data_IF_067263005443
#
_entry.id   IF_067263005443
#
_cell.length_a   1.000
_cell.length_b   1.000
_cell.length_c   1.000
_cell.angle_alpha   90.00
_cell.angle_beta   90.00
_cell.angle_gamma   90.00
#
_symmetry.space_group_name_H-M   'P 1'
#
loop_
_entity.id
_entity.type
_entity.pdbx_description
1 polymer ?
#
# COMPACT_ATOMS: atom_id res chain seq x y z
N UNK A 1 28.79 35.11 -8.64
CA UNK A 1 28.03 35.20 -9.93
C UNK A 1 28.98 36.36 -10.88
N UNK A 2 29.93 35.05 -12.02
CA UNK A 2 30.69 35.97 -12.93
C UNK A 2 29.85 36.22 -13.96
N UNK A 3 29.44 37.22 -14.99
CA UNK A 3 29.23 36.95 -16.22
C UNK A 3 30.10 37.28 -17.19
N UNK A 4 29.71 36.34 -17.92
CA UNK A 4 30.58 36.31 -19.27
C UNK A 4 29.88 35.62 -20.78
N UNK A 5 30.16 36.30 -21.41
CA UNK A 5 30.15 35.59 -22.80
C UNK A 5 30.58 34.64 -23.60
N UNK A 6 30.09 33.37 -23.59
CA UNK A 6 30.47 31.87 -24.06
C UNK A 6 29.83 31.43 -25.19
N UNK A 7 30.64 31.27 -25.80
CA UNK A 7 30.99 30.77 -27.62
C UNK A 7 29.96 29.61 -26.78
N UNK A 8 28.54 29.43 -28.02
CA UNK A 8 27.61 28.48 -27.80
C UNK A 8 27.62 26.82 -28.22
N UNK A 9 28.77 26.55 -28.68
CA UNK A 9 29.42 25.12 -28.88
C UNK A 9 30.29 24.96 -27.81
N UNK A 10 30.25 25.56 -26.72
CA UNK A 10 31.10 25.18 -25.26
C UNK A 10 30.17 25.31 -24.57
N UNK A 11 28.42 25.45 -24.85
CA UNK A 11 27.25 24.79 -23.57
C UNK A 11 26.52 23.92 -24.40
N UNK A 12 26.16 22.95 -23.15
CA UNK A 12 25.15 22.32 -23.26
C UNK A 12 24.22 21.98 -22.67
N UNK A 13 22.85 21.34 -22.97
CA UNK A 13 21.76 21.32 -21.98
C UNK A 13 22.33 20.64 -20.57
N UNK A 14 21.41 21.30 -19.79
CA UNK A 14 21.33 20.71 -18.23
C UNK A 14 19.89 19.96 -17.64
N UNK A 15 20.24 19.65 -16.34
CA UNK A 15 19.22 19.06 -16.19
C UNK A 15 17.72 20.05 -16.26
N UNK A 16 16.57 19.60 -16.66
CA UNK A 16 15.42 20.69 -16.09
C UNK A 16 14.58 19.81 -16.00
N UNK A 17 13.61 19.90 -14.83
CA UNK A 17 12.27 19.50 -14.42
C UNK A 17 11.03 19.44 -15.50
N UNK A 18 10.85 20.52 -16.23
CA UNK A 18 9.95 20.82 -17.17
C UNK A 18 10.05 19.91 -18.57
N UNK A 19 9.31 18.97 -19.06
CA UNK A 19 9.47 18.25 -19.97
C UNK A 19 8.68 18.99 -21.65
N UNK A 20 7.78 19.71 -21.38
CA UNK A 20 6.14 20.27 -22.41
C UNK A 20 6.93 21.40 -22.52
N UNK A 21 7.35 22.22 -23.52
CA UNK A 21 7.47 23.48 -23.94
C UNK A 21 6.84 24.05 -24.61
N UNK A 22 5.70 24.30 -24.39
CA UNK A 22 4.82 25.21 -25.30
C UNK A 22 5.04 26.83 -25.63
N UNK A 23 4.91 27.29 -26.90
CA UNK A 23 5.46 28.51 -26.98
C UNK A 23 6.67 28.97 -27.36
N UNK A 24 7.74 27.77 -27.96
CA UNK A 24 8.63 27.85 -28.52
C UNK A 24 8.99 28.76 -29.57
N UNK A 25 8.71 28.69 -30.61
CA UNK A 25 8.38 29.66 -31.85
C UNK A 25 8.39 30.94 -31.25
N UNK A 26 7.20 31.81 -30.17
CA UNK A 26 6.73 33.12 -30.02
C UNK A 26 8.39 33.13 -29.10
N UNK A 27 8.69 32.38 -28.03
CA UNK A 27 10.24 32.58 -27.63
C UNK A 27 11.31 32.61 -28.57
N UNK A 28 11.21 32.53 -29.44
CA UNK A 28 12.28 32.59 -30.60
C UNK A 28 12.09 33.29 -31.25
N UNK A 29 10.98 34.10 -31.48
CA UNK A 29 10.29 35.56 -32.22
C UNK A 29 11.00 36.55 -31.63
N UNK A 30 10.77 36.43 -30.19
CA UNK A 30 10.96 37.52 -29.08
C UNK A 30 12.63 37.18 -29.35
N UNK A 31 13.31 36.42 -28.98
CA UNK A 31 14.88 36.61 -28.82
C UNK A 31 15.29 37.20 -29.83
N UNK A 32 15.05 36.68 -31.25
CA UNK A 32 15.33 37.34 -32.79
C UNK A 32 15.35 38.75 -32.42
N UNK A 33 14.14 39.30 -32.45
CA UNK A 33 14.10 40.98 -32.14
C UNK A 33 14.47 41.54 -31.26
N UNK A 34 14.38 41.24 -30.11
CA UNK A 34 14.96 41.99 -28.76
C UNK A 34 16.21 41.15 -28.22
N UNK A 35 16.94 40.30 -28.56
CA UNK A 35 18.02 39.75 -28.31
C UNK A 35 17.55 38.78 -27.03
N UNK A 36 18.68 38.31 -26.09
CA UNK A 36 18.70 37.96 -24.90
C UNK A 36 18.52 38.55 -23.87
N UNK A 37 17.39 38.81 -23.30
CA UNK A 37 17.02 39.99 -22.10
C UNK A 37 17.91 39.76 -20.75
N UNK A 38 17.49 38.14 -20.64
CA UNK A 38 18.24 37.53 -19.02
C UNK A 38 19.02 36.38 -19.97
N UNK A 39 20.67 36.83 -18.95
CA UNK A 39 21.62 35.48 -19.30
C UNK A 39 21.27 34.13 -19.10
N UNK A 40 22.14 33.49 -19.61
CA UNK A 40 21.89 32.01 -19.66
C UNK A 40 22.70 31.47 -17.71
N UNK A 41 21.84 31.18 -16.62
CA UNK A 41 22.78 30.38 -15.43
C UNK A 41 23.24 29.27 -16.53
N UNK A 42 24.64 28.71 -16.50
CA UNK A 42 25.08 27.68 -16.34
C UNK A 42 26.33 27.51 -15.39
N UNK A 43 26.95 26.27 -15.31
CA UNK A 43 27.60 25.84 -14.38
C UNK A 43 29.00 25.27 -15.26
N UNK A 44 30.11 25.02 -14.82
CA UNK A 44 31.01 24.65 -15.57
C UNK A 44 31.57 23.20 -15.52
N UNK A 45 31.37 22.30 -15.99
CA UNK A 45 31.86 21.50 -16.13
C UNK A 45 33.32 21.06 -17.23
N UNK A 46 34.42 20.71 -16.51
CA UNK A 46 35.57 20.63 -17.36
C UNK A 46 35.92 21.52 -18.24
N UNK A 47 35.50 21.31 -19.92
CA UNK A 47 36.06 22.31 -21.40
C UNK A 47 35.05 22.94 -21.17
N UNK A 48 33.24 22.59 -21.05
CA UNK A 48 32.24 22.88 -20.82
C UNK A 48 31.30 23.99 -19.89
N UNK A 49 30.19 24.12 -20.85
CA UNK A 49 29.09 25.11 -19.44
C UNK A 49 28.13 23.86 -19.53
N UNK A 50 27.53 23.40 -18.63
CA UNK A 50 25.62 22.72 -18.76
C UNK A 50 25.31 24.53 -18.19
N UNK A 51 23.77 23.75 -18.87
CA UNK A 51 22.67 24.80 -18.32
C UNK A 51 21.59 24.85 -17.17
N UNK A 52 22.18 25.22 -15.85
CA UNK A 52 21.09 25.86 -14.43
C UNK A 52 19.75 26.13 -15.30
N UNK A 53 19.51 26.89 -15.41
CA UNK A 53 18.85 28.00 -15.87
C UNK A 53 18.54 28.04 -17.50
N UNK A 54 17.64 28.31 -18.20
CA UNK A 54 17.12 29.05 -19.10
C UNK A 54 17.51 27.95 -20.53
N UNK A 55 17.17 26.45 -20.31
CA UNK A 55 17.41 25.26 -21.19
C UNK A 55 16.65 26.31 -22.43
N UNK A 56 15.20 26.64 -22.34
CA UNK A 56 14.21 27.48 -23.56
C UNK A 56 15.46 28.41 -24.36
N UNK A 57 15.94 29.16 -23.42
CA UNK A 57 16.39 30.15 -24.01
C UNK A 57 17.94 29.76 -25.58
N UNK A 58 18.62 28.82 -24.43
CA UNK A 58 19.85 28.26 -24.88
C UNK A 58 19.25 26.95 -25.98
N UNK A 59 18.32 26.44 -25.87
CA UNK A 59 17.32 26.06 -27.47
C UNK A 59 17.20 27.07 -28.69
N UNK A 60 16.60 28.20 -28.33
CA UNK A 60 16.10 28.81 -29.56
C UNK A 60 17.44 29.61 -29.83
N UNK A 61 18.63 30.09 -28.78
CA UNK A 61 19.84 30.92 -29.75
C UNK A 61 20.52 29.25 -30.63
N UNK A 62 20.58 28.12 -30.24
CA UNK A 62 21.15 27.54 -30.92
C UNK A 62 20.70 27.20 -32.21
N UNK A 63 19.12 27.51 -32.20
CA UNK A 63 18.45 27.28 -33.68
C UNK A 63 18.28 28.75 -34.39
N UNK A 64 18.66 29.89 -33.58
CA UNK A 64 19.13 31.06 -34.56
C UNK A 64 20.33 30.81 -34.85
N UNK A 65 20.97 30.35 -35.00
CA UNK A 65 22.71 29.97 -35.12
C UNK A 65 23.46 31.23 -34.43
N UNK A 66 23.45 31.68 -33.29
CA UNK A 66 24.29 32.35 -32.30
C UNK A 66 25.18 31.70 -32.00
N UNK A 67 26.49 33.28 -32.12
CA UNK A 67 27.80 32.32 -31.92
C UNK A 67 28.64 32.02 -30.56
N UNK A 68 27.74 33.59 -29.82
CA UNK A 68 28.11 33.09 -28.18
C UNK A 68 26.95 33.66 -28.01
N UNK A 69 26.62 33.67 -26.42
CA UNK A 69 25.99 34.16 -25.70
C UNK A 69 26.00 34.76 -23.87
N UNK A 70 25.15 35.53 -23.38
CA UNK A 70 25.47 36.04 -22.34
C UNK A 70 25.02 34.92 -21.43
N UNK A 71 26.36 34.83 -20.24
CA UNK A 71 25.95 33.86 -18.78
C UNK A 71 26.59 34.03 -17.60
N UNK A 72 25.77 34.01 -16.65
CA UNK A 72 26.18 34.04 -15.64
C UNK A 72 26.96 32.43 -15.11
N UNK A 73 28.06 32.53 -14.83
CA UNK A 73 28.87 31.08 -14.29
C UNK A 73 28.58 31.47 -12.99
N UNK A 74 28.07 29.68 -12.17
CA UNK A 74 27.68 29.74 -10.86
C UNK A 74 28.77 28.23 -10.36
N UNK A 75 29.64 28.51 -9.65
CA UNK A 75 30.02 27.13 -9.23
C UNK A 75 29.55 26.38 -8.28
N UNK A 76 28.33 25.68 -8.55
CA UNK A 76 27.52 24.32 -7.92
C UNK A 76 27.73 23.01 -8.60
N UNK A 77 27.82 22.28 -7.37
CA UNK A 77 27.79 20.86 -8.31
C UNK A 77 26.52 20.47 -9.21
N UNK A 78 26.20 19.23 -9.60
CA UNK A 78 25.07 19.08 -10.48
C UNK A 78 23.77 18.42 -9.66
N UNK A 79 23.63 18.16 -8.30
CA UNK A 79 22.74 17.89 -7.85
C UNK A 79 22.16 19.37 -7.16
N UNK A 80 22.75 20.54 -7.00
CA UNK A 80 22.60 21.49 -6.60
C UNK A 80 21.92 22.29 -7.28
N UNK A 81 22.46 22.08 -8.66
CA UNK A 81 21.81 22.56 -9.86
C UNK A 81 20.84 22.07 -10.48
N UNK A 82 20.04 21.01 -9.97
CA UNK A 82 19.10 20.28 -10.05
C UNK A 82 18.19 20.99 -9.71
N UNK A 83 18.34 21.15 -8.58
CA UNK A 83 17.51 21.60 -7.05
C UNK A 83 17.42 23.51 -7.25
N UNK A 84 18.05 24.13 -8.17
CA UNK A 84 17.91 25.51 -8.12
C UNK A 84 17.05 25.32 -9.57
N UNK A 85 17.20 24.97 -10.78
CA UNK A 85 17.13 24.71 -11.95
C UNK A 85 15.29 24.37 -11.36
N UNK A 86 15.01 23.41 -10.30
CA UNK A 86 13.49 23.00 -9.94
C UNK A 86 13.09 24.84 -9.38
N UNK A 87 13.55 25.21 -8.22
CA UNK A 87 12.96 26.34 -7.81
C UNK A 87 13.12 27.21 -8.70
N UNK A 88 13.54 27.88 -9.87
CA UNK A 88 13.24 28.74 -10.75
C UNK A 88 12.21 28.62 -11.54
N UNK A 89 11.78 27.48 -11.98
CA UNK A 89 11.03 26.74 -12.56
C UNK A 89 9.25 26.73 -11.82
N UNK A 90 9.37 26.78 -10.37
CA UNK A 90 8.57 26.49 -9.37
C UNK A 90 8.04 27.80 -9.56
N UNK A 91 8.83 29.16 -9.77
CA UNK A 91 8.44 30.04 -8.72
C UNK A 91 7.74 30.79 -10.53
N UNK A 92 8.06 30.49 -11.64
CA UNK A 92 7.70 30.75 -12.67
C UNK A 92 6.32 31.41 -12.60
N UNK A 93 5.25 32.21 -12.07
CA UNK A 93 4.30 32.53 -12.14
C UNK A 93 3.02 32.26 -13.63
N UNK A 94 4.04 32.05 -14.60
CA UNK A 94 3.70 32.37 -15.68
C UNK A 94 3.49 30.98 -16.65
N UNK A 95 4.22 29.54 -16.04
CA UNK A 95 4.43 29.00 -16.35
C UNK A 95 4.42 27.36 -15.30
N UNK A 96 4.12 27.20 -13.69
CA UNK A 96 4.42 26.19 -12.89
C UNK A 96 4.52 25.14 -13.03
N UNK A 97 5.30 24.00 -12.90
CA UNK A 97 5.48 22.84 -13.09
C UNK A 97 4.16 22.21 -12.69
N UNK A 98 3.56 21.21 -13.22
CA UNK A 98 2.68 20.81 -13.27
C UNK A 98 2.75 19.37 -12.26
N UNK A 99 2.11 19.12 -11.46
CA UNK A 99 1.94 17.93 -10.64
C UNK A 99 3.12 16.47 -11.24
N UNK A 100 2.52 16.06 -12.39
CA UNK A 100 3.31 14.68 -12.70
C UNK A 100 5.10 15.49 -13.13
N UNK A 101 5.03 16.70 -13.67
CA UNK A 101 6.60 17.55 -13.53
C UNK A 101 7.31 17.54 -12.36
N UNK A 102 6.65 17.75 -11.24
CA UNK A 102 7.32 17.87 -9.83
C UNK A 102 7.51 16.65 -9.64
N UNK A 103 6.24 15.49 -9.43
CA UNK A 103 6.73 14.25 -9.37
C UNK A 103 8.07 13.35 -10.10
N UNK A 104 8.10 13.33 -11.13
CA UNK A 104 9.15 13.38 -12.25
C UNK A 104 10.49 13.87 -11.73
N UNK A 105 10.40 15.05 -11.21
CA UNK A 105 11.82 16.01 -10.61
C UNK A 105 12.29 15.24 -9.06
N UNK A 106 10.71 14.65 -7.99
CA UNK A 106 11.30 14.13 -6.80
C UNK A 106 11.87 12.49 -7.61
N UNK A 107 11.35 12.20 -8.46
CA UNK A 107 11.76 10.94 -8.84
C UNK A 107 13.26 11.30 -9.09
N UNK A 108 13.88 11.94 -10.03
CA UNK A 108 14.83 12.09 -10.33
C UNK A 108 16.05 12.37 -9.23
N UNK A 109 15.76 13.15 -8.29
CA UNK A 109 16.30 13.65 -7.20
C UNK A 109 16.73 12.69 -6.50
N UNK A 110 15.72 11.95 -5.92
CA UNK A 110 15.76 10.42 -5.71
C UNK A 110 17.14 9.07 -6.26
N UNK A 111 16.07 8.95 -7.28
CA UNK A 111 17.13 8.13 -7.95
C UNK A 111 18.63 8.43 -8.54
N UNK A 112 18.75 9.96 -9.62
CA UNK A 112 20.27 9.95 -9.96
C UNK A 112 20.45 10.74 -9.48
N UNK A 113 20.36 11.42 -7.79
CA UNK A 113 20.79 12.45 -7.04
C UNK A 113 20.97 11.89 -6.01
N UNK A 114 20.74 10.95 -5.43
CA UNK A 114 20.59 10.35 -4.73
C UNK A 114 20.03 10.88 -2.68
N UNK A 115 18.97 11.70 -3.35
CA UNK A 115 18.38 12.56 -2.15
C UNK A 115 17.89 11.19 -1.11
N UNK A 116 17.57 11.53 -0.06
CA UNK A 116 17.07 10.59 1.01
C UNK A 116 15.48 11.75 0.56
N UNK A 117 14.42 10.63 1.61
CA UNK A 117 13.29 11.58 1.29
C UNK A 117 13.29 12.93 2.53
N UNK A 118 14.00 12.25 3.85
CA UNK A 118 13.99 13.74 5.25
C UNK A 118 14.96 15.07 3.81
N UNK A 119 15.62 14.52 3.11
CA UNK A 119 16.77 15.22 2.32
C UNK A 119 15.73 16.62 1.82
N UNK A 120 14.62 15.79 0.89
CA UNK A 120 13.25 16.63 0.15
C UNK A 120 12.84 17.19 0.49
N UNK A 121 12.27 17.19 2.02
CA UNK A 121 11.63 17.60 3.15
C UNK A 121 12.33 18.97 3.49
N UNK A 122 13.60 18.69 3.62
CA UNK A 122 13.94 20.00 4.66
C UNK A 122 14.49 20.90 3.35
N UNK A 123 15.01 20.09 2.17
CA UNK A 123 14.82 21.65 0.58
C UNK A 123 13.40 21.96 0.14
N UNK A 124 12.54 21.75 0.94
CA UNK A 124 11.20 22.48 1.12
C UNK A 124 9.98 21.47 -0.20
N UNK A 125 10.54 20.27 -0.85
CA UNK A 125 9.73 19.99 -1.80
C UNK A 125 8.21 19.81 -1.37
N UNK A 126 8.15 19.17 0.18
CA UNK A 126 7.11 18.61 0.73
C UNK A 126 7.01 19.35 2.25
N UNK A 127 5.78 19.53 3.03
CA UNK A 127 5.67 19.43 4.44
C UNK A 127 6.06 18.42 4.83
N UNK A 128 5.67 16.80 4.56
CA UNK A 128 6.53 15.67 5.12
C UNK A 128 6.28 14.50 4.34
N UNK A 129 6.98 13.38 4.66
CA UNK A 129 7.78 12.31 4.04
C UNK A 129 5.99 11.73 3.63
N UNK A 130 4.91 11.83 3.82
CA UNK A 130 3.68 11.18 3.43
C UNK A 130 3.40 12.48 1.71
N UNK A 131 3.56 13.24 2.25
CA UNK A 131 2.81 14.10 1.00
C UNK A 131 4.62 14.05 -0.13
N UNK A 132 5.88 13.78 -0.09
CA UNK A 132 6.62 13.29 -1.02
C UNK A 132 6.31 12.08 -2.41
N UNK A 133 5.87 10.95 -1.09
CA UNK A 133 5.08 9.65 -1.47
C UNK A 133 3.90 9.93 -2.01
N UNK A 134 3.07 10.68 -1.66
CA UNK A 134 1.85 11.10 -2.69
C UNK A 134 2.06 11.75 -4.05
N UNK A 135 3.03 12.60 -3.86
CA UNK A 135 3.67 12.67 -5.55
C UNK A 135 3.88 11.95 -6.48
N UNK A 136 5.05 11.33 -5.99
CA UNK A 136 5.65 9.95 -6.44
C UNK A 136 4.56 8.73 -7.09
N UNK A 137 3.61 8.47 -5.61
CA UNK A 137 2.63 7.81 -6.73
C UNK A 137 1.86 7.81 -7.79
N UNK A 138 1.82 9.51 -7.84
CA UNK A 138 0.79 9.84 -9.60
C UNK A 138 1.53 9.30 -10.27
N UNK A 139 2.95 8.94 -10.80
CA UNK A 139 3.64 8.22 -11.53
C UNK A 139 3.23 6.90 -11.87
N UNK A 140 2.57 6.09 -10.89
CA UNK A 140 2.21 4.37 -10.69
C UNK A 140 0.67 4.78 -11.75
N UNK A 141 0.23 6.08 -11.67
CA UNK A 141 -1.05 5.83 -12.17
C UNK A 141 -1.59 5.72 -13.63
N UNK A 142 -2.09 5.20 -14.32
CA UNK A 142 -2.23 4.73 -15.60
C UNK A 142 -2.25 6.13 -16.72
N UNK A 143 -1.68 5.97 -17.78
CA UNK A 143 -0.85 7.33 -18.46
C UNK A 143 -2.60 8.27 -18.82
N UNK A 144 -3.73 8.12 -19.02
CA UNK A 144 -4.74 8.65 -19.39
C UNK A 144 -4.90 9.89 -17.73
N UNK A 145 -4.49 8.87 -16.98
CA UNK A 145 -4.90 9.71 -15.38
C UNK A 145 -3.69 10.58 -15.40
N UNK A 146 -3.01 10.49 -15.55
CA UNK A 146 -1.75 10.98 -15.55
C UNK A 146 -1.73 12.36 -16.59
N UNK A 147 -2.28 12.17 -17.28
CA UNK A 147 -2.62 13.50 -18.41
C UNK A 147 -3.68 14.09 -18.43
N UNK A 148 -4.15 13.97 -17.34
CA UNK A 148 -5.66 14.69 -17.31
C UNK A 148 -5.00 15.27 -15.84
N UNK A 149 -3.98 14.66 -15.07
CA UNK A 149 -3.92 15.86 -13.91
C UNK A 149 -2.63 16.98 -14.40
N UNK A 150 -1.57 16.53 -15.42
CA UNK A 150 -0.88 17.36 -15.82
C UNK A 150 -1.04 18.41 -16.45
N UNK A 151 -2.56 18.46 -17.45
CA UNK A 151 -3.14 19.39 -17.69
C UNK A 151 -4.26 20.10 -16.56
N UNK A 152 -4.04 19.68 -15.47
CA UNK A 152 -5.08 20.51 -14.32
C UNK A 152 -6.44 19.76 -14.28
N UNK A 153 -7.01 19.07 -14.97
CA UNK A 153 -7.84 18.85 -15.82
C UNK A 153 -8.76 17.97 -14.60
N UNK A 154 -8.32 17.51 -13.75
CA UNK A 154 -7.90 16.75 -12.15
C UNK A 154 -6.91 17.38 -11.56
N UNK A 155 -7.22 17.79 -10.32
CA UNK A 155 -6.12 18.24 -8.96
C UNK A 155 -5.38 17.11 -9.00
N UNK A 156 -3.97 17.17 -8.39
CA UNK A 156 -3.56 16.27 -7.80
C UNK A 156 -3.57 15.52 -6.29
N UNK A 157 -4.90 16.31 -5.62
CA UNK A 157 -5.27 15.47 -4.55
C UNK A 157 -5.97 14.18 -5.04
N UNK A 158 -7.24 14.53 -5.94
CA UNK A 158 -7.94 13.20 -6.65
C UNK A 158 -6.57 12.20 -6.89
N UNK A 159 -5.85 12.56 -7.73
CA UNK A 159 -5.08 11.50 -8.38
C UNK A 159 -4.49 11.07 -7.16
N UNK A 160 -3.96 11.65 -5.83
CA UNK A 160 -3.63 10.18 -4.51
C UNK A 160 -4.76 9.75 -4.41
N UNK A 161 -6.20 10.34 -4.29
CA UNK A 161 -7.48 8.99 -3.61
C UNK A 161 -7.89 7.86 -4.82
N UNK A 162 -7.13 8.50 -6.20
CA UNK A 162 -7.05 7.39 -7.27
C UNK A 162 -6.00 6.18 -7.28
N UNK A 163 -5.03 6.74 -6.63
CA UNK A 163 -3.36 5.84 -6.77
C UNK A 163 -3.95 5.14 -5.26
N UNK A 164 -4.78 5.15 -4.73
CA UNK A 164 -5.01 4.37 -3.30
C UNK A 164 -6.29 3.41 -3.49
N UNK A 165 -6.53 3.15 -4.61
CA UNK A 165 -7.44 2.24 -5.34
C UNK A 165 -6.70 1.18 -5.91
N UNK A 166 -6.98 -0.27 -5.57
CA UNK A 166 -5.63 -0.99 -5.26
C UNK A 166 -6.54 -2.12 -7.14
N UNK A 167 -7.72 -2.05 -6.93
CA UNK A 167 -8.57 -2.61 -8.39
C UNK A 167 -8.61 -1.79 -9.57
N UNK A 168 -7.62 -2.30 -10.59
CA UNK A 168 -7.81 -1.53 -11.51
C UNK A 168 -8.92 -1.01 -12.31
N UNK A 169 -9.75 -2.42 -12.31
CA UNK A 169 -11.16 -1.67 -12.66
C UNK A 169 -12.23 -0.77 -12.29
N UNK A 170 -12.09 -1.16 -10.95
CA UNK A 170 -12.67 -0.28 -10.08
C UNK A 170 -11.86 1.34 -10.04
N UNK A 171 -10.60 1.37 -9.91
CA UNK A 171 -9.96 2.59 -10.45
C UNK A 171 -10.34 3.90 -11.69
N UNK A 172 -10.34 3.02 -12.64
CA UNK A 172 -10.77 3.44 -13.66
C UNK A 172 -12.33 4.15 -14.07
N UNK A 173 -12.89 2.92 -13.73
CA UNK A 173 -14.80 3.74 -12.91
C UNK A 173 -14.52 4.74 -12.43
N UNK A 174 -14.02 4.76 -11.54
CA UNK A 174 -13.85 5.92 -10.55
C UNK A 174 -13.59 6.94 -11.61
N UNK A 175 -12.31 7.04 -12.17
CA UNK A 175 -11.48 8.55 -13.07
C UNK A 175 -12.60 8.39 -14.10
N UNK A 176 -13.78 7.81 -14.53
CA UNK A 176 -14.53 7.59 -15.73
C UNK A 176 -15.90 8.71 -15.01
N UNK A 177 -16.28 8.19 -13.99
CA UNK A 177 -17.51 9.01 -13.48
C UNK A 177 -16.88 10.38 -12.67
N UNK A 178 -15.35 10.49 -12.54
CA UNK A 178 -15.27 12.23 -12.08
C UNK A 178 -15.24 12.97 -13.26
N UNK A 179 -15.15 12.36 -14.46
CA UNK A 179 -14.74 13.18 -15.47
C UNK A 179 -16.11 13.31 -15.45
N UNK A 180 -17.43 12.85 -15.74
CA UNK A 180 -18.39 13.35 -15.83
C UNK A 180 -18.75 14.18 -15.15
N UNK A 181 -18.57 14.51 -13.39
CA UNK A 181 -19.14 15.42 -12.67
C UNK A 181 -18.69 16.94 -13.44
N UNK A 182 -19.83 17.86 -13.60
CA UNK A 182 -20.27 19.42 -14.10
C UNK A 182 -18.96 19.81 -13.22
N UNK A 183 -19.36 19.86 -12.26
CA UNK A 183 -18.11 20.79 -11.21
C UNK A 183 -17.58 19.56 -10.28
N UNK A 184 -15.64 19.63 -10.62
CA UNK A 184 -14.42 18.36 -10.33
C UNK A 184 -14.16 19.49 -8.63
N UNK A 185 -14.87 19.10 -7.80
CA UNK A 185 -13.96 19.47 -6.21
C UNK A 185 -13.65 18.05 -5.72
N UNK A 186 -12.58 18.47 -5.00
CA UNK A 186 -12.22 17.31 -4.00
C UNK A 186 -12.96 16.75 -3.35
N UNK A 187 -14.04 17.19 -2.57
CA UNK A 187 -15.11 16.09 -1.71
C UNK A 187 -15.49 15.69 -2.76
N UNK A 188 -16.27 16.00 -3.98
CA UNK A 188 -17.36 15.91 -4.75
C UNK A 188 -16.27 14.14 -5.03
N UNK A 189 -15.17 14.18 -6.22
CA UNK A 189 -14.83 13.35 -6.50
C UNK A 189 -14.03 11.95 -5.61
N UNK A 190 -13.96 12.52 -3.71
CA UNK A 190 -13.63 11.77 -2.82
C UNK A 190 -15.39 10.55 -2.55
N UNK A 191 -16.28 11.95 -2.58
CA UNK A 191 -17.27 11.04 -2.50
C UNK A 191 -18.28 9.89 -3.51
N UNK A 192 -17.51 10.20 -4.62
CA UNK A 192 -17.46 9.36 -5.68
C UNK A 192 -16.46 8.19 -5.58
N UNK A 193 -15.83 8.50 -5.19
CA UNK A 193 -14.89 7.15 -5.05
C UNK A 193 -15.34 6.56 -3.88
N UNK A 194 -15.36 6.91 -2.64
CA UNK A 194 -16.14 6.10 -1.49
C UNK A 194 -17.46 5.51 -1.82
N UNK A 195 -18.20 6.15 -2.31
CA UNK A 195 -19.50 5.19 -3.04
C UNK A 195 -19.25 3.99 -3.71
N UNK A 196 -18.60 3.98 -4.58
CA UNK A 196 -17.92 3.04 -5.47
C UNK A 196 -17.48 1.59 -4.17
N UNK A 197 -16.68 2.13 -3.54
CA UNK A 197 -15.67 1.42 -2.40
C UNK A 197 -17.25 0.44 -2.03
N UNK A 198 -17.85 1.57 -1.34
CA UNK A 198 -19.10 0.93 -0.44
C UNK A 198 -20.00 0.11 -0.95
N UNK A 199 -20.10 0.21 -2.67
CA UNK A 199 -21.12 -0.54 -3.23
C UNK A 199 -20.33 -1.36 -3.79
N UNK A 200 -18.59 -1.68 -4.18
CA UNK A 200 -17.98 -3.03 -3.92
C UNK A 200 -18.03 -3.98 -2.81
N UNK A 201 -18.03 -3.70 -1.54
CA UNK A 201 -18.03 -4.25 -0.40
C UNK A 201 -19.87 -4.50 -0.07
N UNK A 202 -20.83 -4.29 -1.00
CA UNK A 202 -22.10 -4.42 -0.03
C UNK A 202 -21.89 -6.09 -1.22
N UNK A 203 -21.71 -5.34 -2.72
CA UNK A 203 -21.84 -6.38 -3.52
C UNK A 203 -21.23 -8.28 -3.37
N UNK A 204 -19.92 -7.80 -2.42
CA UNK A 204 -19.17 -8.80 -2.17
C UNK A 204 -19.76 -9.76 -0.75
N UNK A 205 -20.38 -8.71 -0.07
CA UNK A 205 -21.25 -8.81 1.31
C UNK A 205 -22.77 -9.92 0.67
N UNK A 206 -23.36 -9.83 -0.37
CA UNK A 206 -24.52 -10.48 -1.22
C UNK A 206 -24.20 -11.27 -2.17
N UNK A 207 -22.90 -11.56 -2.37
CA UNK A 207 -22.09 -13.30 -2.96
C UNK A 207 -22.36 -13.95 -2.23
N UNK A 208 -21.97 -13.55 -0.42
CA UNK A 208 -22.03 -14.81 0.55
C UNK A 208 -23.54 -15.07 0.59
N UNK A 209 -24.24 -15.93 -0.16
CA UNK A 209 -24.99 -16.42 -0.10
C UNK A 209 -24.85 -17.46 1.01
N UNK A 210 -25.97 -17.39 1.78
CA UNK A 210 -26.10 -18.41 3.06
C UNK A 210 -26.53 -19.98 1.89
N UNK A 211 -24.81 -21.07 1.82
CA UNK A 211 -25.30 -22.34 1.68
C UNK A 211 -26.33 -22.67 2.71
N UNK A 212 -27.65 -22.84 2.28
CA UNK A 212 -28.62 -23.61 3.01
C UNK A 212 -27.86 -25.23 3.04
N UNK A 213 -27.78 -24.84 4.41
CA UNK A 213 -27.45 -26.58 5.14
C UNK A 213 -28.16 -27.90 4.64
N UNK A 214 -27.93 -28.71 3.80
CA UNK A 214 -28.87 -29.86 3.49
C UNK A 214 -30.02 -30.05 4.23
N UNK A 215 -31.32 -30.32 4.60
CA UNK A 215 -31.91 -30.73 5.04
C UNK A 215 -31.86 -32.10 5.37
N UNK A 216 -31.92 -32.69 6.98
CA UNK A 216 -31.55 -34.15 6.28
C UNK A 216 -30.08 -34.96 6.94
N UNK A 217 -29.87 -36.43 6.80
CA UNK A 217 -29.02 -36.72 7.07
C UNK A 217 -27.90 -37.06 5.66
N UNK A 218 -26.76 -36.33 6.41
CA UNK A 218 -26.13 -35.98 5.03
C UNK A 218 -24.71 -37.38 5.27
N UNK A 219 -24.54 -38.16 4.81
CA UNK A 219 -23.96 -39.48 4.84
C UNK A 219 -22.26 -38.86 5.19
N UNK A 220 -22.07 -39.53 6.44
CA UNK A 220 -20.61 -39.40 7.04
C UNK A 220 -20.60 -37.83 7.36
N UNK A 221 -21.85 -37.32 7.38
CA UNK A 221 -21.74 -35.65 8.62
C UNK A 221 -22.56 -35.51 9.68
N UNK A 222 -21.81 -36.26 10.76
CA UNK A 222 -22.32 -35.93 12.18
C UNK A 222 -22.54 -34.87 13.08
N UNK A 223 -23.80 -33.72 13.01
CA UNK A 223 -23.84 -32.87 13.97
C UNK A 223 -24.27 -33.58 15.63
N UNK A 224 -22.76 -33.60 16.16
CA UNK A 224 -22.80 -34.01 17.67
C UNK A 224 -21.48 -33.63 18.05
N UNK A 225 -21.48 -34.13 19.64
CA UNK A 225 -20.28 -33.10 20.25
C UNK A 225 -19.05 -34.36 20.02
N UNK A 226 -17.90 -33.26 19.85
CA UNK A 226 -16.43 -34.27 19.60
C UNK A 226 -16.00 -35.26 20.66
N UNK A 227 -16.79 -35.06 21.80
CA UNK A 227 -16.27 -35.73 22.89
C UNK A 227 -16.88 -37.24 23.04
N UNK A 228 -17.73 -37.37 22.41
CA UNK A 228 -18.54 -38.30 22.01
C UNK A 228 -18.84 -38.54 20.70
N UNK A 229 -17.52 -39.69 20.03
CA UNK A 229 -17.88 -39.94 18.90
C UNK A 229 -18.45 -41.59 18.45
N UNK A 230 -19.81 -41.66 18.83
CA UNK A 230 -19.69 -43.56 19.51
C UNK A 230 -20.48 -44.19 17.62
N UNK A 231 -20.51 -43.06 16.13
CA UNK A 231 -20.75 -43.60 15.23
C UNK A 231 -19.80 -44.25 14.67
N UNK A 232 -18.22 -44.21 15.41
CA UNK A 232 -16.96 -44.60 15.16
C UNK A 232 -16.31 -45.73 16.11
N UNK A 233 -15.90 -46.68 15.30
CA UNK A 233 -15.21 -48.12 16.12
C UNK A 233 -14.26 -47.30 16.67
N UNK A 234 -13.50 -48.00 17.74
CA UNK A 234 -12.63 -48.25 18.48
C UNK A 234 -11.02 -48.27 17.10
N UNK A 235 -10.09 -47.24 17.43
CA UNK A 235 -9.12 -47.25 15.64
C UNK A 235 -9.81 -47.48 14.64
N UNK A 236 -10.99 -46.61 13.99
CA UNK A 236 -11.49 -46.91 12.79
C UNK A 236 -11.00 -46.07 12.17
N UNK A 237 -10.26 -44.95 12.50
CA UNK A 237 -9.79 -43.39 12.03
C UNK A 237 -8.62 -43.16 11.56
N UNK A 238 -7.94 -43.08 10.49
CA UNK A 238 -6.87 -43.01 9.71
C UNK A 238 -6.00 -41.34 10.14
N UNK A 239 -6.84 -40.59 10.29
CA UNK A 239 -6.57 -39.29 10.14
C UNK A 239 -7.57 -38.24 10.74
N UNK A 240 -7.36 -37.12 12.04
CA UNK A 240 -8.37 -36.33 12.38
C UNK A 240 -7.85 -34.90 12.25
N UNK A 241 -8.70 -34.34 11.76
CA UNK A 241 -8.19 -32.65 11.85
C UNK A 241 -9.19 -32.13 12.07
N UNK A 242 -9.01 -30.99 13.33
CA UNK A 242 -9.26 -30.44 14.16
C UNK A 242 -9.33 -29.10 15.17
N UNK A 243 -10.19 -28.26 15.32
CA UNK A 243 -9.69 -27.18 15.94
C UNK A 243 -10.40 -26.94 16.93
N UNK A 244 -9.97 -27.02 17.75
CA UNK A 244 -10.41 -26.91 19.96
C UNK A 244 -10.92 -24.91 19.63
N UNK A 245 -11.77 -24.99 20.24
CA UNK A 245 -12.26 -23.27 21.08
C UNK A 245 -10.98 -22.69 21.06
N UNK A 246 -11.17 -21.19 20.79
CA UNK A 246 -9.68 -20.57 20.48
C UNK A 246 -9.77 -19.74 22.04
N UNK A 247 -10.84 -19.04 22.64
CA UNK A 247 -11.12 -18.36 23.82
C UNK A 247 -11.22 -16.45 23.12
N UNK A 248 -11.79 -16.82 21.54
CA UNK A 248 -11.95 -15.53 20.94
C UNK A 248 -13.11 -15.15 20.70
N UNK A 249 -14.02 -15.42 22.30
CA UNK A 249 -15.49 -14.60 22.57
C UNK A 249 -16.80 -14.94 21.57
N UNK A 250 -16.53 -16.55 21.34
CA UNK A 250 -18.32 -17.01 20.18
C UNK A 250 -18.80 -17.44 21.88
N UNK A 251 -20.11 -17.83 21.25
CA UNK A 251 -21.39 -17.80 22.24
C UNK A 251 -21.28 -19.02 23.10
N UNK A 252 -20.78 -19.59 22.45
CA UNK A 252 -20.23 -20.79 23.46
C UNK A 252 -19.05 -20.97 24.31
N UNK A 253 -17.94 -20.10 23.83
CA UNK A 253 -16.32 -19.65 24.41
C UNK A 253 -17.14 -18.78 25.96
N UNK A 254 -18.44 -18.25 26.26
CA UNK A 254 -18.94 -17.05 26.92
C UNK A 254 -19.45 -18.16 28.27
N UNK A 255 -18.37 -17.51 29.59
CA UNK A 255 -18.65 -18.40 31.18
C UNK A 255 -17.91 -19.61 31.08
N UNK A 256 -17.20 -19.99 30.41
CA UNK A 256 -15.94 -21.34 29.85
C UNK A 256 -14.53 -20.73 31.11
N UNK A 257 -14.20 -20.99 32.07
CA UNK A 257 -13.01 -21.33 32.92
C UNK A 257 -11.96 -21.85 31.76
N UNK A 258 -10.97 -20.76 32.33
CA UNK A 258 -9.80 -21.86 31.43
C UNK A 258 -9.68 -23.42 32.21
N UNK A 259 -9.93 -23.45 33.46
CA UNK A 259 -10.11 -24.84 33.98
C UNK A 259 -10.90 -25.82 33.54
N UNK A 260 -12.29 -25.40 33.24
CA UNK A 260 -13.64 -26.34 32.67
C UNK A 260 -12.91 -26.36 30.95
N UNK A 261 -12.25 -25.34 30.21
CA UNK A 261 -11.54 -25.27 29.27
C UNK A 261 -10.72 -26.37 28.82
N UNK A 262 -10.00 -27.07 29.58
CA UNK A 262 -8.97 -27.81 29.58
C UNK A 262 -9.39 -29.60 29.76
N UNK A 263 -10.29 -29.46 30.40
CA UNK A 263 -11.25 -30.19 30.58
C UNK A 263 -11.88 -31.07 29.53
N UNK A 264 -12.71 -29.99 29.08
CA UNK A 264 -13.61 -30.37 27.65
C UNK A 264 -12.34 -30.95 26.41
N UNK A 265 -10.98 -30.02 26.46
CA UNK A 265 -9.76 -30.72 25.71
C UNK A 265 -9.36 -32.12 26.13
N UNK A 266 -9.27 -32.36 27.38
CA UNK A 266 -8.97 -33.65 27.46
C UNK A 266 -9.74 -35.27 27.61
N UNK A 267 -11.55 -34.45 27.07
CA UNK A 267 -12.47 -35.16 26.97
C UNK A 267 -12.41 -35.59 25.55
N UNK A 268 -12.48 -34.30 24.58
CA UNK A 268 -11.98 -34.57 23.08
C UNK A 268 -11.01 -35.04 22.85
N UNK A 269 -9.81 -35.05 23.34
CA UNK A 269 -8.89 -35.49 22.98
C UNK A 269 -8.55 -37.20 22.93
N UNK A 270 -9.10 -37.42 24.28
CA UNK A 270 -9.30 -38.81 24.71
C UNK A 270 -10.42 -39.68 24.08
N UNK A 271 -11.19 -39.01 23.19
CA UNK A 271 -11.85 -39.80 22.11
C UNK A 271 -11.60 -39.59 20.62
N UNK A 272 -10.70 -38.66 20.49
CA UNK A 272 -9.28 -38.61 19.41
C UNK A 272 -8.91 -39.67 19.43
N UNK A 273 -8.02 -40.23 20.48
CA UNK A 273 -7.16 -41.22 20.94
C UNK A 273 -7.91 -42.15 20.61
N UNK A 274 -9.16 -42.84 21.42
CA UNK A 274 -10.06 -43.78 20.87
C UNK A 274 -9.81 -44.79 19.65
N UNK A 275 -10.73 -43.43 18.65
CA UNK A 275 -11.10 -43.60 17.37
C UNK A 275 -9.66 -44.14 16.46
N UNK A 276 -8.66 -43.33 16.83
CA UNK A 276 -7.44 -43.30 16.05
C UNK A 276 -7.12 -44.60 15.60
N UNK A 277 -6.60 -44.80 14.48
CA UNK A 277 -5.75 -46.04 14.25
C UNK A 277 -4.56 -46.05 15.03
N UNK A 278 -3.45 -47.19 15.46
CA UNK A 278 -2.11 -47.12 15.66
C UNK A 278 -1.88 -46.66 14.76
N UNK A 279 -0.63 -45.25 14.98
CA UNK A 279 0.10 -44.70 14.11
C UNK A 279 -0.33 -43.47 12.93
N UNK A 280 -2.07 -43.67 13.27
CA UNK A 280 -2.60 -42.48 12.67
C UNK A 280 -2.07 -41.43 13.14
N UNK A 281 -2.98 -40.42 12.44
CA UNK A 281 -2.64 -38.28 12.54
C UNK A 281 -3.39 -38.02 13.11
N UNK A 282 -3.28 -36.99 13.55
CA UNK A 282 -4.47 -35.66 14.48
C UNK A 282 -3.55 -34.17 14.00
N UNK A 283 -3.91 -33.73 13.49
CA UNK A 283 -4.03 -31.93 13.08
C UNK A 283 -4.55 -31.34 13.86
N UNK A 284 -4.23 -30.67 14.91
CA UNK A 284 -5.01 -29.54 15.67
C UNK A 284 -4.79 -28.22 15.01
N UNK A 285 -5.24 -27.30 14.82
CA UNK A 285 -5.11 -25.76 14.51
C UNK A 285 -5.62 -25.13 15.98
N UNK A 286 -4.54 -24.37 16.51
CA UNK A 286 -5.17 -23.99 17.65
C UNK A 286 -3.98 -22.77 17.66
N UNK A 287 -5.04 -21.64 18.55
CA UNK A 287 -4.00 -20.82 19.04
C UNK A 287 -3.37 -20.66 19.81
N UNK A 288 -1.82 -19.99 19.71
CA UNK A 288 -0.89 -19.99 21.00
C UNK A 288 -1.01 -18.87 21.79
N UNK A 289 -2.07 -18.61 22.04
CA UNK A 289 -2.95 -17.37 22.92
C UNK A 289 -3.82 -17.48 23.08
N UNK A 290 -4.51 -17.54 24.05
CA UNK A 290 -6.23 -17.93 24.71
C UNK A 290 -6.19 -16.36 25.53
N UNK A 291 -7.58 -16.04 25.04
CA UNK A 291 -8.09 -14.84 26.22
C UNK A 291 -9.16 -15.06 27.21
N UNK A 292 -8.85 -15.69 28.36
CA UNK A 292 -10.62 -15.55 28.85
C UNK A 292 -10.74 -14.65 30.00
N UNK A 293 -12.32 -14.46 30.44
CA UNK A 293 -12.69 -12.87 31.09
C UNK A 293 -13.17 -11.83 30.60
N UNK A 294 -11.76 -11.44 29.48
CA UNK A 294 -11.92 -10.24 29.11
C UNK A 294 -13.03 -9.75 28.25
N UNK A 295 -13.88 -10.35 27.63
CA UNK A 295 -15.16 -10.28 26.95
C UNK A 295 -16.93 -10.17 27.72
N UNK A 296 -16.64 -10.51 29.01
CA UNK A 296 -17.87 -10.79 29.82
C UNK A 296 -17.52 -10.22 31.21
N UNK A 297 -16.60 -8.65 31.47
CA UNK A 297 -16.32 -7.65 32.43
C UNK A 297 -15.59 -8.27 33.22
N UNK A 298 -15.24 -9.37 33.03
CA UNK A 298 -13.78 -10.02 33.90
C UNK A 298 -13.03 -9.77 34.02
N UNK A 299 -11.96 -10.02 34.55
CA UNK A 299 -10.42 -9.66 34.37
C UNK A 299 -9.94 -10.36 33.26
N UNK A 300 -9.39 -9.73 32.43
CA UNK A 300 -8.63 -10.55 31.00
C UNK A 300 -7.50 -11.58 32.07
N UNK A 301 -7.41 -12.68 31.03
CA UNK A 301 -6.75 -13.71 32.11
C UNK A 301 -5.69 -14.16 30.82
N UNK A 302 -4.60 -14.14 30.21
CA UNK A 302 -3.90 -14.61 28.88
C UNK A 302 -3.32 -15.93 29.14
N UNK A 303 -3.80 -16.59 28.32
CA UNK A 303 -2.68 -17.76 28.94
C UNK A 303 -2.06 -18.70 27.52
N UNK A 304 -0.91 -18.79 27.79
CA UNK A 304 -0.31 -19.81 27.06
C UNK A 304 -0.60 -21.15 26.83
N UNK A 305 -0.84 -21.63 25.74
CA UNK A 305 -1.67 -23.01 25.23
C UNK A 305 -0.77 -23.72 24.65
N UNK A 306 0.37 -23.72 24.22
CA UNK A 306 1.15 -24.89 23.78
C UNK A 306 1.50 -26.33 24.20
N UNK A 307 2.10 -25.53 25.90
CA UNK A 307 2.57 -26.35 27.05
C UNK A 307 1.35 -27.25 27.58
N UNK A 308 -0.06 -26.80 27.64
CA UNK A 308 -1.07 -27.52 27.87
C UNK A 308 -1.14 -28.43 26.77
N UNK A 309 -1.84 -28.11 25.44
CA UNK A 309 -1.62 -29.13 24.22
C UNK A 309 -1.02 -30.02 24.27
N UNK A 310 0.47 -29.95 24.93
CA UNK A 310 1.23 -31.11 24.43
C UNK A 310 1.15 -32.21 25.35
N UNK A 311 0.43 -31.39 26.83
CA UNK A 311 0.38 -32.72 28.02
C UNK A 311 -1.08 -33.49 28.01
N UNK A 312 -1.78 -32.77 27.38
CA UNK A 312 -3.29 -33.20 27.43
C UNK A 312 -2.94 -34.30 26.07
N UNK A 313 -2.15 -33.99 24.76
CA UNK A 313 -2.04 -35.37 24.12
C UNK A 313 -0.85 -36.43 24.37
N UNK A 314 0.00 -36.12 25.08
CA UNK A 314 0.76 -36.76 25.80
C UNK A 314 0.19 -37.83 26.71
N UNK A 315 -1.20 -37.52 27.44
CA UNK A 315 -1.63 -38.05 28.61
C UNK A 315 -2.65 -39.03 27.59
N UNK A 316 -2.64 -38.88 26.55
CA UNK A 316 -3.80 -39.82 25.50
C UNK A 316 -2.98 -40.79 24.88
N UNK A 317 -1.58 -40.42 25.03
CA UNK A 317 -0.81 -41.36 24.29
C UNK A 317 -0.90 -40.43 22.64
N UNK A 318 -1.09 -39.59 22.59
CA UNK A 318 -0.70 -38.63 21.01
C UNK A 318 0.46 -37.75 21.35
N UNK A 319 1.57 -38.26 20.11
CA UNK A 319 2.70 -37.92 20.52
C UNK A 319 2.89 -36.53 19.48
N UNK A 320 3.37 -35.37 19.46
CA UNK A 320 3.40 -34.35 19.03
C UNK A 320 4.78 -34.81 17.75
N UNK A 321 4.49 -34.30 16.86
CA UNK A 321 6.21 -35.14 16.17
C UNK A 321 6.26 -33.84 15.24
N UNK A 322 5.47 -32.47 15.16
CA UNK A 322 6.39 -31.14 14.52
C UNK A 322 5.12 -29.69 14.70
N UNK A 323 5.28 -28.86 14.46
CA UNK A 323 4.88 -27.64 14.88
C UNK A 323 4.58 -26.62 13.03
N UNK A 324 3.95 -26.27 12.66
CA UNK A 324 3.62 -25.48 11.75
C UNK A 324 3.45 -23.96 12.30
N UNK A 325 4.15 -23.35 12.88
CA UNK A 325 3.37 -21.75 12.70
C UNK A 325 3.19 -21.07 11.58
N UNK A 326 2.17 -20.49 11.57
CA UNK A 326 1.69 -20.12 10.73
C UNK A 326 1.46 -17.92 10.77
N UNK A 327 2.49 -17.62 10.47
CA UNK A 327 3.10 -15.76 10.65
C UNK A 327 2.00 -15.44 9.43
N UNK A 328 0.81 -14.76 10.34
CA UNK A 328 -0.45 -13.99 10.25
C UNK A 328 -0.04 -12.49 9.99
N UNK A 329 1.08 -12.15 8.78
CA UNK A 329 1.79 -10.84 8.38
C UNK A 329 0.62 -10.65 7.16
N UNK A 330 0.13 -9.15 7.05
CA UNK A 330 0.32 -8.45 6.28
C UNK A 330 1.87 -7.49 5.81
N UNK A 331 2.51 -7.21 4.93
CA UNK A 331 3.23 -6.58 3.85
C UNK A 331 2.92 -5.10 4.58
N UNK A 332 3.28 -4.30 5.22
CA UNK A 332 3.20 -3.35 5.26
C UNK A 332 2.45 -2.64 6.80
N UNK A 333 1.79 -3.64 7.39
CA UNK A 333 0.91 -3.26 9.17
C UNK A 333 1.95 -3.53 10.21
N UNK A 334 1.93 -2.26 10.97
CA UNK A 334 2.60 -2.62 12.13
C UNK A 334 1.65 -2.96 13.48
N UNK A 335 1.19 -4.00 12.75
CA UNK A 335 -0.47 -4.96 13.39
C UNK A 335 0.06 -5.87 14.18
N UNK A 336 0.77 -5.55 15.29
CA UNK A 336 0.89 -6.64 16.77
C UNK A 336 0.30 -5.43 17.79
N UNK A 337 -1.20 -4.79 17.28
CA UNK A 337 -1.82 -4.45 18.26
C UNK A 337 -3.46 -5.37 18.74
N UNK A 338 -2.83 -6.04 19.43
CA UNK A 338 -4.47 -6.88 19.79
C UNK A 338 -5.87 -6.77 19.88
N UNK A 339 -6.23 -5.35 19.96
CA UNK A 339 -6.85 -4.22 19.95
C UNK A 339 -7.92 -4.84 18.30
N UNK A 340 -6.45 -4.80 17.31
CA UNK A 340 -7.69 -4.28 15.79
C UNK A 340 -7.10 -5.83 14.84
N UNK A 341 -6.81 -7.25 16.04
CA UNK A 341 -6.68 -7.97 14.86
C UNK A 341 -7.88 -8.84 14.11
N UNK A 342 -8.00 -9.33 13.31
CA UNK A 342 -9.76 -9.89 12.87
C UNK A 342 -9.66 -10.62 13.07
N UNK A 343 -9.26 -11.70 14.15
CA UNK A 343 -9.60 -12.54 14.82
C UNK A 343 -10.45 -12.08 16.25
N UNK A 344 -10.51 -10.95 16.21
CA UNK A 344 -11.20 -10.23 17.40
C UNK A 344 -12.73 -9.78 16.44
N UNK A 345 -13.44 -9.49 15.31
CA UNK A 345 -14.22 -9.31 15.01
C UNK A 345 -14.86 -10.25 14.19
N UNK A 346 -15.22 -10.78 15.30
CA UNK A 346 -16.51 -11.85 15.65
C UNK A 346 -17.77 -11.28 15.00
N UNK A 347 -18.53 -11.05 14.46
CA UNK A 347 -20.29 -11.43 14.32
C UNK A 347 -21.13 -12.42 14.72
N UNK A 348 -21.94 -12.53 15.22
CA UNK A 348 -22.69 -13.46 15.19
C UNK A 348 -23.39 -14.35 13.42
N UNK A 349 -23.30 -13.27 12.49
CA UNK A 349 -23.44 -12.79 11.21
C UNK A 349 -22.56 -13.68 10.36
N UNK A 350 -21.33 -14.46 10.93
CA UNK A 350 -20.12 -14.25 10.30
C UNK A 350 -19.81 -15.94 10.25
N UNK A 351 -20.36 -16.69 9.52
CA UNK A 351 -20.39 -18.25 9.00
C UNK A 351 -18.89 -18.77 9.13
N UNK A 352 -18.43 -19.43 10.31
CA UNK A 352 -17.16 -20.06 10.09
C UNK A 352 -17.08 -20.79 8.71
N UNK A 353 -16.63 -20.10 7.37
CA UNK A 353 -16.62 -21.27 6.31
C UNK A 353 -15.05 -21.05 5.46
N UNK A 354 -14.27 -20.34 6.56
CA UNK A 354 -13.03 -20.07 5.90
C UNK A 354 -12.17 -21.03 6.95
N UNK A 355 -11.73 -22.14 6.69
CA UNK A 355 -10.84 -22.61 7.13
C UNK A 355 -9.29 -22.54 6.06
N UNK A 356 -8.72 -21.58 6.45
CA UNK A 356 -7.13 -21.37 5.59
C UNK A 356 -6.50 -22.33 5.81
N UNK A 357 -6.40 -23.32 4.86
CA UNK A 357 -5.76 -24.47 4.57
C UNK A 357 -4.50 -24.22 3.98
N UNK A 358 -3.21 -24.33 4.80
CA UNK A 358 -1.80 -24.48 3.83
C UNK A 358 -1.72 -25.86 4.26
#
# INVERSE_FOLDING_TARGET
>A
MEHRIIQVNLIVEGYSPRRNFEGKEELKRSIEKHGLIEPLLVRKDGNVYVVIVGNRRFRAVKELGWKSVDCIIEDIDEKKAAHLSYLTNSEDLRNNLNPIEVALHIKAMREKFGYSVQDLVDLGYAKDDQTIYNKLNLLALPQNIQEKISCKSIGPTVGYRLGAIKDPDLQEKAFKKILRLKKRTVRKSEKVIQNLINLEKVKTEKRHQEVKVPKGDIPGVYFKDSSEMSEHADGSVGLIVTSPPYGVGMGYEKEVSFEEHLEVLHRVFRECARVLIPGGKICVNFGDIHNFGSRNGGKPEIRLMGHHYQEILEKHGLRLIGTITWKKCNPGKRDFNWVSNPQANYSESMRHGSYRII
#
